data_IF_263139257209
#
_entry.id   IF_263139257209
#
_cell.length_a   1.000
_cell.length_b   1.000
_cell.length_c   1.000
_cell.angle_alpha   90.00
_cell.angle_beta   90.00
_cell.angle_gamma   90.00
#
_symmetry.space_group_name_H-M   'P 1'
#
loop_
_entity.id
_entity.type
_entity.pdbx_description
1 polymer ?
#
# COMPACT_ATOMS: atom_id res chain seq x y z
N UNK A 1 -10.53 -27.27 30.96
CA UNK A 1 -10.44 -25.24 31.25
C UNK A 1 -11.11 -25.15 29.58
N UNK A 2 -12.14 -24.67 29.54
CA UNK A 2 -12.79 -23.94 28.84
C UNK A 2 -11.63 -23.48 27.65
N UNK A 3 -10.70 -23.38 26.83
CA UNK A 3 -10.19 -22.40 26.16
C UNK A 3 -11.01 -21.20 25.60
N UNK A 4 -10.58 -20.33 26.33
CA UNK A 4 -10.60 -18.62 25.98
C UNK A 4 -10.38 -18.45 24.62
N UNK A 5 -11.41 -18.60 23.94
CA UNK A 5 -11.32 -17.53 22.62
C UNK A 5 -11.06 -16.40 22.38
N UNK A 6 -9.63 -16.65 21.76
CA UNK A 6 -8.72 -15.51 21.85
C UNK A 6 -9.46 -14.56 21.21
N UNK A 7 -9.24 -13.11 21.60
CA UNK A 7 -9.53 -12.22 21.32
C UNK A 7 -8.68 -11.44 20.30
N UNK A 8 -8.82 -11.67 18.69
CA UNK A 8 -8.15 -11.07 17.65
C UNK A 8 -7.76 -9.42 17.88
N UNK A 9 -8.81 -8.90 18.58
CA UNK A 9 -8.97 -7.52 18.36
C UNK A 9 -8.14 -6.64 19.15
N UNK A 10 -7.26 -7.54 20.36
CA UNK A 10 -6.52 -6.78 21.23
C UNK A 10 -5.00 -7.60 21.07
N UNK A 11 -4.89 -8.30 20.05
CA UNK A 11 -3.26 -9.07 20.17
C UNK A 11 -2.82 -7.59 19.49
N UNK A 12 -1.28 -7.88 20.08
CA UNK A 12 -0.66 -6.82 20.35
C UNK A 12 0.28 -6.33 18.84
N UNK A 13 -0.03 -6.70 17.79
CA UNK A 13 0.34 -6.06 16.39
C UNK A 13 -1.34 -5.06 15.96
N UNK A 14 -2.09 -5.68 16.58
CA UNK A 14 -3.81 -4.58 16.42
C UNK A 14 -3.42 -3.66 17.39
N UNK A 15 -3.15 -3.87 18.33
CA UNK A 15 -3.03 -2.20 19.52
C UNK A 15 -2.10 -1.50 18.82
N UNK A 16 -0.62 -1.68 18.33
CA UNK A 16 0.44 -1.29 17.55
C UNK A 16 -0.94 -0.62 15.97
N UNK A 17 -1.27 -1.31 15.38
CA UNK A 17 -1.90 -0.93 14.26
C UNK A 17 -3.07 0.43 14.31
N UNK A 18 -3.67 0.22 15.71
CA UNK A 18 -4.54 1.24 15.70
C UNK A 18 -4.31 2.65 16.22
N UNK A 19 -2.98 2.36 17.05
CA UNK A 19 -2.12 3.17 17.46
C UNK A 19 -1.32 3.95 15.90
N UNK A 20 -1.13 3.22 14.91
CA UNK A 20 -0.68 3.83 13.62
C UNK A 20 -2.10 4.61 13.03
N UNK A 21 -3.39 4.08 13.23
CA UNK A 21 -4.43 4.89 12.70
C UNK A 21 -4.35 6.27 13.11
N UNK A 22 -4.25 6.02 14.50
CA UNK A 22 -4.10 7.60 15.49
C UNK A 22 -3.42 8.88 15.13
N UNK A 23 -2.25 7.88 14.74
CA UNK A 23 -0.89 8.82 14.35
C UNK A 23 -1.39 9.06 12.98
N UNK A 24 -1.88 8.39 12.04
CA UNK A 24 -1.97 8.79 10.58
C UNK A 24 -3.46 9.74 10.60
N UNK A 25 -4.07 9.93 10.99
CA UNK A 25 -5.34 10.88 11.95
C UNK A 25 -4.66 12.42 12.01
N UNK A 26 -3.73 12.54 13.05
CA UNK A 26 -3.28 13.74 13.25
C UNK A 26 -2.18 13.85 12.30
N UNK A 27 -1.57 13.22 11.18
CA UNK A 27 -0.92 13.89 10.47
C UNK A 27 -1.57 14.32 9.64
N UNK A 28 -2.57 13.73 8.99
CA UNK A 28 -3.68 14.61 8.19
C UNK A 28 -4.42 15.59 8.45
N UNK A 29 -4.88 15.88 10.07
CA UNK A 29 -4.96 16.48 10.62
C UNK A 29 -4.36 18.03 10.68
N UNK A 30 -3.35 17.56 10.17
CA UNK A 30 -2.17 18.94 10.71
C UNK A 30 -1.21 19.13 9.72
N UNK A 31 -1.46 18.30 8.48
CA UNK A 31 -0.56 18.27 7.44
C UNK A 31 -0.81 20.04 6.79
N UNK A 32 -1.88 20.66 6.56
CA UNK A 32 -1.37 21.95 5.87
C UNK A 32 -1.08 23.43 6.84
N UNK A 33 -1.03 22.64 8.20
CA UNK A 33 -0.43 23.62 9.12
C UNK A 33 0.57 23.76 10.18
N UNK A 34 1.18 22.33 9.88
CA UNK A 34 2.31 22.51 11.03
C UNK A 34 2.72 20.94 10.04
N UNK A 35 3.59 21.37 9.24
CA UNK A 35 4.07 19.87 8.49
C UNK A 35 5.67 19.38 9.57
N UNK A 36 5.99 19.96 10.37
CA UNK A 36 7.64 19.22 11.05
C UNK A 36 5.86 18.18 11.62
N UNK A 37 4.91 18.71 12.56
CA UNK A 37 4.27 17.07 13.29
C UNK A 37 3.57 16.53 12.20
N UNK A 38 3.00 16.81 11.24
CA UNK A 38 2.69 15.80 10.46
C UNK A 38 3.79 14.98 9.95
N UNK A 39 4.42 15.71 9.62
CA UNK A 39 5.82 14.82 9.34
C UNK A 39 6.39 13.14 9.99
N UNK A 40 6.53 13.77 11.39
CA UNK A 40 6.87 13.25 12.34
C UNK A 40 5.71 11.99 12.70
N UNK A 41 4.58 12.70 12.92
CA UNK A 41 3.31 11.62 12.86
C UNK A 41 3.27 10.33 11.95
N UNK A 42 3.65 11.14 10.48
CA UNK A 42 3.52 10.00 9.29
C UNK A 42 4.91 9.11 9.70
N UNK A 43 5.80 9.81 9.67
CA UNK A 43 6.98 8.55 9.82
C UNK A 43 7.37 7.53 11.28
N UNK A 44 6.41 8.34 12.53
CA UNK A 44 6.21 6.89 13.56
C UNK A 44 5.08 6.13 12.94
N UNK A 45 4.43 6.47 12.40
CA UNK A 45 3.21 5.20 11.89
C UNK A 45 4.32 4.60 10.80
N UNK A 46 4.88 5.01 10.14
CA UNK A 46 5.49 4.17 9.03
C UNK A 46 6.46 3.26 10.29
N UNK A 47 7.18 3.97 10.87
CA UNK A 47 7.99 2.78 10.87
C UNK A 47 7.33 1.99 12.72
N UNK A 48 6.43 1.93 12.75
CA UNK A 48 5.02 1.13 13.78
C UNK A 48 4.73 -0.03 12.89
N UNK A 49 4.47 0.08 11.38
CA UNK A 49 4.28 -0.69 10.72
C UNK A 49 5.43 -1.97 10.67
N UNK A 50 6.03 -1.89 10.66
CA UNK A 50 7.92 -3.04 10.99
C UNK A 50 7.52 -3.60 12.11
N UNK A 51 7.36 -2.36 13.39
CA UNK A 51 7.32 -3.45 14.02
C UNK A 51 5.64 -3.97 14.81
N UNK A 52 5.07 -3.82 14.29
CA UNK A 52 3.53 -4.83 14.62
C UNK A 52 3.63 -5.65 13.81
N UNK A 53 4.35 -5.74 12.01
CA UNK A 53 4.59 -6.93 11.62
C UNK A 53 5.80 -8.05 12.33
N UNK A 54 6.68 -7.44 13.26
CA UNK A 54 7.41 -8.31 14.11
C UNK A 54 6.33 -8.38 15.27
N UNK A 55 6.23 -7.81 15.71
CA UNK A 55 5.08 -8.56 17.12
C UNK A 55 4.11 -9.53 16.64
N UNK A 56 3.71 -9.65 15.69
CA UNK A 56 3.03 -10.82 14.88
C UNK A 56 3.32 -11.86 14.72
N UNK A 57 4.70 -11.84 14.32
CA UNK A 57 5.57 -13.27 13.77
C UNK A 57 6.21 -13.56 15.00
N UNK A 58 6.48 -12.64 16.53
CA UNK A 58 7.21 -13.22 17.29
C UNK A 58 6.33 -13.83 19.16
N UNK A 59 5.28 -12.94 18.41
CA UNK A 59 4.22 -13.25 19.49
C UNK A 59 3.12 -14.40 19.15
N UNK A 60 3.79 -15.16 17.70
CA UNK A 60 2.38 -16.11 16.93
C UNK A 60 0.77 -15.59 16.72
N UNK A 61 0.90 -14.23 16.61
CA UNK A 61 -0.75 -13.26 16.70
C UNK A 61 -0.31 -12.83 15.37
N UNK A 62 -0.02 -13.75 13.92
CA UNK A 62 -0.38 -13.62 12.77
C UNK A 62 -1.98 -13.69 12.73
N UNK A 63 -3.01 -12.74 12.00
CA UNK A 63 -4.36 -12.58 11.59
C UNK A 63 -4.23 -12.28 10.37
N UNK A 64 -5.61 -12.99 10.11
CA UNK A 64 -6.04 -12.01 8.75
C UNK A 64 -6.49 -10.32 8.94
N UNK A 65 -7.04 -10.56 10.31
CA UNK A 65 -7.64 -8.83 10.49
C UNK A 65 -6.39 -7.78 10.26
N UNK A 66 -5.73 -8.59 11.14
CA UNK A 66 -4.22 -7.26 11.73
C UNK A 66 -3.63 -7.04 10.22
N UNK A 67 -3.46 -7.97 8.91
CA UNK A 67 -3.26 -8.09 8.09
C UNK A 67 -3.85 -7.26 6.95
N UNK A 68 -4.64 -7.26 7.27
CA UNK A 68 -6.10 -6.48 6.13
C UNK A 68 -5.65 -4.95 6.85
N UNK A 69 -6.15 -4.58 8.35
CA UNK A 69 -5.52 -3.45 9.19
C UNK A 69 -4.59 -2.54 8.33
N UNK A 70 -3.23 -3.40 8.47
CA UNK A 70 -2.02 -2.84 8.66
C UNK A 70 -1.65 -2.40 6.90
N UNK A 71 -2.14 -3.34 5.61
CA UNK A 71 -2.59 -2.57 4.10
C UNK A 71 -3.50 -1.63 4.13
N UNK A 72 -4.67 -1.41 4.97
CA UNK A 72 -5.70 -0.16 4.30
C UNK A 72 -5.00 1.04 5.39
N UNK A 73 -4.36 0.95 6.16
CA UNK A 73 -3.50 1.99 6.98
C UNK A 73 -2.77 2.52 6.12
N UNK A 74 -1.73 2.00 5.90
CA UNK A 74 -0.82 2.54 4.44
C UNK A 74 -1.25 2.77 3.52
N UNK A 75 -2.48 2.25 2.64
CA UNK A 75 -2.98 3.28 1.63
C UNK A 75 -3.85 4.45 1.71
N UNK A 76 -3.90 4.60 3.01
CA UNK A 76 -4.95 5.36 2.94
C UNK A 76 -3.94 6.80 3.90
N UNK A 77 -3.04 6.17 4.64
CA UNK A 77 -1.93 7.29 4.81
C UNK A 77 -1.47 8.11 3.82
N UNK A 78 -0.85 7.23 2.40
CA UNK A 78 -0.60 7.44 1.20
C UNK A 78 -1.00 8.10 0.53
N UNK A 79 -2.89 8.08 0.37
CA UNK A 79 -3.58 8.59 -0.35
C UNK A 79 -3.92 9.94 0.71
N UNK A 80 -4.05 10.37 1.77
CA UNK A 80 -3.66 11.36 2.46
C UNK A 80 -2.89 12.35 1.88
N UNK A 81 -1.71 11.86 1.95
CA UNK A 81 -0.43 12.70 1.83
C UNK A 81 -0.46 13.47 -0.01
N UNK A 82 -1.46 12.09 -0.80
CA UNK A 82 -1.19 12.79 -1.90
C UNK A 82 -2.66 13.89 -2.51
N UNK A 83 -3.38 13.64 -1.30
CA UNK A 83 -4.78 14.46 -1.23
C UNK A 83 -4.16 16.33 -0.85
N UNK A 84 -3.44 16.25 -0.01
CA UNK A 84 -2.50 17.19 0.26
C UNK A 84 -1.42 18.05 -0.81
N UNK A 85 -1.16 16.85 -1.28
CA UNK A 85 0.17 17.07 -2.72
C UNK A 85 -0.80 17.90 -3.66
N UNK A 86 -1.74 17.62 -4.13
CA UNK A 86 -2.83 18.08 -5.06
C UNK A 86 -3.20 19.58 -4.70
N UNK A 87 -3.48 19.91 -3.10
CA UNK A 87 -3.49 21.04 -3.12
C UNK A 87 -2.41 21.88 -3.43
N UNK A 88 -1.17 21.50 -3.15
CA UNK A 88 -0.03 22.45 -3.11
C UNK A 88 0.24 22.31 -4.50
N UNK A 89 -0.03 21.31 -5.60
CA UNK A 89 0.86 21.04 -6.75
C UNK A 89 -0.36 21.34 -7.75
N UNK A 90 -1.44 22.04 -8.13
CA UNK A 90 -2.58 21.89 -8.65
C UNK A 90 -2.23 21.59 -10.51
N UNK A 91 -1.00 22.03 -11.00
CA UNK A 91 -0.82 21.88 -12.57
C UNK A 91 -1.01 20.15 -12.33
N UNK A 92 -0.62 19.39 -11.20
CA UNK A 92 -0.06 18.21 -11.38
C UNK A 92 -0.99 17.10 -10.86
N UNK A 93 -1.95 17.59 -10.71
CA UNK A 93 -3.53 16.99 -10.09
C UNK A 93 -4.01 15.67 -10.73
N UNK A 94 -3.70 15.78 -11.60
CA UNK A 94 -4.48 14.14 -12.73
C UNK A 94 -3.13 13.56 -12.80
N UNK A 95 -2.36 13.64 -12.56
CA UNK A 95 -1.08 12.68 -12.45
C UNK A 95 -1.01 12.32 -11.25
N UNK A 96 -1.05 12.61 -10.42
CA UNK A 96 -1.20 12.80 -8.92
C UNK A 96 -2.59 11.97 -8.70
N UNK A 97 -3.58 12.08 -9.10
CA UNK A 97 -5.05 11.57 -8.90
C UNK A 97 -5.01 9.94 -9.50
N UNK A 98 -4.39 9.64 -10.73
CA UNK A 98 -4.37 8.41 -11.45
C UNK A 98 -3.13 7.45 -10.55
N UNK A 99 -1.81 8.08 -10.03
CA UNK A 99 -1.26 7.18 -8.96
C UNK A 99 -1.84 6.99 -7.94
N UNK A 100 -2.31 7.46 -7.38
CA UNK A 100 -3.17 7.03 -6.19
C UNK A 100 -4.15 6.21 -6.46
N UNK A 101 -5.01 6.36 -7.73
CA UNK A 101 -6.31 5.80 -8.26
C UNK A 101 -5.53 4.16 -8.55
N UNK A 102 -5.03 3.93 -9.25
CA UNK A 102 -4.35 2.84 -9.90
C UNK A 102 -3.48 2.42 -8.35
N UNK A 103 -2.32 2.63 -7.39
CA UNK A 103 -1.99 2.06 -6.55
C UNK A 103 -3.43 1.44 -5.49
N UNK A 104 -4.57 2.55 -5.04
CA UNK A 104 -5.69 1.60 -4.08
C UNK A 104 -6.74 0.72 -4.86
N UNK A 105 -7.18 0.72 -6.42
CA UNK A 105 -7.55 -0.16 -6.96
C UNK A 105 -6.78 -1.62 -7.50
N UNK A 106 -5.30 -1.32 -7.40
CA UNK A 106 -4.65 -2.70 -7.57
C UNK A 106 -4.27 -3.64 -6.62
N UNK A 107 -4.01 -3.24 -5.42
CA UNK A 107 -3.93 -3.61 -4.08
C UNK A 107 -5.45 -4.45 -3.19
N UNK A 108 -6.69 -3.21 -3.75
CA UNK A 108 -7.90 -3.62 -3.29
C UNK A 108 -8.33 -4.74 -4.02
N UNK A 109 -8.07 -5.09 -5.49
CA UNK A 109 -8.75 -6.16 -6.33
C UNK A 109 -7.36 -7.30 -5.77
N UNK A 110 -6.35 -7.22 -5.86
CA UNK A 110 -5.09 -8.25 -5.71
C UNK A 110 -5.91 -9.07 -3.84
N UNK A 111 -5.89 -7.71 -3.22
CA UNK A 111 -6.66 -8.50 -1.60
C UNK A 111 -7.83 -9.04 -2.18
N UNK A 112 -8.81 -8.97 -2.55
CA UNK A 112 -10.00 -10.41 -3.06
C UNK A 112 -9.29 -11.34 -3.64
N UNK A 113 -8.32 -11.02 -4.63
CA UNK A 113 -8.13 -12.23 -5.79
C UNK A 113 -7.61 -13.39 -4.64
N UNK A 114 -7.19 -12.56 -3.63
CA UNK A 114 -5.78 -13.69 -2.77
C UNK A 114 -7.10 -14.29 -1.66
N UNK A 115 -7.94 -13.71 -1.39
CA UNK A 115 -8.87 -14.11 0.00
C UNK A 115 -9.55 -15.56 -0.96
N UNK A 116 -10.64 -15.10 -2.46
CA UNK A 116 -11.56 -15.83 -3.19
C UNK A 116 -10.60 -16.56 -3.41
N UNK A 117 -9.50 -16.95 -3.71
CA UNK A 117 -8.70 -18.27 -4.79
C UNK A 117 -7.33 -18.52 -2.87
N UNK A 118 -7.80 -18.25 -2.19
CA UNK A 118 -7.24 -19.12 -1.03
C UNK A 118 -5.99 -19.28 -1.03
N UNK A 119 -5.61 -18.47 -2.03
CA UNK A 119 -3.85 -18.88 -2.17
C UNK A 119 -2.89 -18.46 -1.30
N UNK A 120 -1.93 -18.76 -0.54
CA UNK A 120 -0.37 -17.82 0.29
C UNK A 120 -0.15 -16.98 -0.91
N UNK A 121 0.15 -16.16 -0.43
CA UNK A 121 0.63 -15.01 -1.27
C UNK A 121 2.42 -15.76 -2.12
N UNK A 122 2.59 -16.81 -2.20
CA UNK A 122 3.85 -17.43 -2.39
C UNK A 122 3.22 -18.21 -3.28
N UNK A 123 2.32 -18.83 -4.52
CA UNK A 123 1.73 -19.63 -5.37
C UNK A 123 1.39 -18.53 -6.49
N UNK A 124 2.66 -18.11 -6.96
CA UNK A 124 3.12 -17.79 -8.38
C UNK A 124 1.98 -17.43 -9.44
N UNK A 125 1.92 -16.27 -9.62
CA UNK A 125 1.39 -15.12 -11.12
C UNK A 125 2.44 -15.36 -11.83
N UNK A 126 2.52 -15.96 -13.41
CA UNK A 126 2.96 -16.07 -13.95
C UNK A 126 4.03 -15.42 -14.84
N UNK A 127 3.61 -14.75 -13.91
CA UNK A 127 4.46 -12.54 -14.35
C UNK A 127 5.70 -12.83 -14.13
N UNK A 128 6.32 -12.51 -14.87
CA UNK A 128 8.12 -12.63 -14.57
C UNK A 128 8.32 -11.25 -13.56
N UNK A 129 7.92 -10.32 -13.99
CA UNK A 129 7.66 -9.05 -13.25
C UNK A 129 7.36 -9.15 -11.31
N UNK A 130 6.08 -9.45 -11.46
CA UNK A 130 5.37 -9.62 -10.09
C UNK A 130 6.06 -11.07 -9.65
N UNK A 131 7.09 -11.90 -9.78
CA UNK A 131 7.12 -13.03 -9.27
C UNK A 131 9.13 -12.22 -8.81
N UNK A 132 9.48 -11.55 -9.22
CA UNK A 132 10.66 -10.58 -9.12
C UNK A 132 10.58 -9.77 -8.06
N UNK A 133 9.22 -8.86 -7.73
CA UNK A 133 8.59 -8.28 -7.31
C UNK A 133 8.54 -8.79 -5.99
N UNK A 134 8.11 -9.95 -5.68
CA UNK A 134 7.42 -10.52 -4.63
C UNK A 134 8.27 -11.77 -3.87
N UNK A 135 9.15 -11.95 -5.14
CA UNK A 135 10.44 -12.77 -4.71
C UNK A 135 11.64 -12.25 -3.89
N UNK A 136 11.78 -10.97 -4.03
CA UNK A 136 13.26 -10.18 -3.56
C UNK A 136 12.46 -9.11 -2.64
N UNK A 137 12.60 -9.42 -1.31
CA UNK A 137 11.77 -8.40 -0.24
C UNK A 137 12.73 -7.01 -0.22
N UNK A 138 13.85 -7.24 -0.61
CA UNK A 138 14.88 -6.06 -1.09
C UNK A 138 14.39 -5.03 -1.51
N UNK A 139 14.13 -5.53 -2.69
CA UNK A 139 13.18 -5.16 -4.00
C UNK A 139 11.41 -4.70 -3.93
N UNK A 140 11.02 -5.05 -3.05
CA UNK A 140 9.96 -5.13 -2.72
C UNK A 140 9.81 -4.04 -1.52
N UNK A 141 10.91 -3.54 -0.93
CA UNK A 141 10.98 -2.55 0.04
C UNK A 141 11.77 -1.21 -0.33
N UNK A 142 12.56 -1.49 -1.41
CA UNK A 142 13.33 -0.36 -1.76
C UNK A 142 11.62 0.22 -2.69
N UNK A 143 11.43 -0.19 -3.71
CA UNK A 143 10.17 0.21 -4.49
C UNK A 143 9.31 1.13 -3.34
N UNK A 144 8.68 0.36 -2.35
CA UNK A 144 7.62 0.84 -1.28
C UNK A 144 8.26 2.42 -0.78
N UNK A 145 9.47 2.36 -0.34
CA UNK A 145 10.41 3.01 -0.16
C UNK A 145 10.31 4.65 -0.70
N UNK A 146 10.89 4.11 -1.43
CA UNK A 146 11.20 5.00 -2.95
C UNK A 146 10.27 5.70 -3.00
N UNK A 147 8.72 4.99 -3.56
CA UNK A 147 7.26 5.67 -4.03
C UNK A 147 7.22 6.56 -2.56
N UNK A 148 7.34 6.09 -1.86
CA UNK A 148 7.20 6.90 -0.02
C UNK A 148 7.81 8.27 0.02
N UNK A 149 9.38 8.21 -0.58
CA UNK A 149 9.97 9.32 -0.88
C UNK A 149 9.63 10.11 -1.42
N UNK A 150 8.82 9.94 -2.86
CA UNK A 150 8.72 10.74 -3.41
C UNK A 150 8.61 11.49 -3.15
N UNK A 151 6.66 11.10 -2.35
CA UNK A 151 5.66 11.97 -1.75
C UNK A 151 6.23 13.03 -0.87
N UNK A 152 6.74 12.16 0.34
CA UNK A 152 7.15 12.98 1.10
C UNK A 152 8.55 14.20 1.07
N UNK A 153 8.69 13.91 -0.16
CA UNK A 153 9.58 15.12 -0.65
C UNK A 153 9.17 15.88 -1.30
N UNK A 154 8.32 15.74 -2.13
CA UNK A 154 7.34 16.77 -2.64
C UNK A 154 6.90 17.56 -1.51
N UNK A 155 6.23 17.11 -0.59
CA UNK A 155 5.76 17.36 0.59
C UNK A 155 6.90 18.40 1.36
N UNK A 156 7.88 17.86 1.55
CA UNK A 156 8.55 18.57 2.33
C UNK A 156 8.99 20.01 1.77
N UNK A 157 9.34 20.02 -0.03
CA UNK A 157 9.09 20.54 -0.86
C UNK A 157 8.23 21.69 -0.82
N UNK A 158 6.81 21.73 -0.38
CA UNK A 158 6.43 22.80 -0.30
C UNK A 158 6.47 23.76 0.65
N UNK A 159 7.13 22.87 1.43
CA UNK A 159 7.35 24.02 2.81
C UNK A 159 8.35 25.18 2.55
N UNK A 160 9.97 24.03 2.28
CA UNK A 160 11.12 24.34 2.66
C UNK A 160 12.12 23.83 0.96
N UNK A 161 11.72 24.38 0.13
CA UNK A 161 12.26 23.65 -1.10
C UNK A 161 13.94 23.73 -1.05
N UNK A 162 14.73 24.48 -0.16
CA UNK A 162 15.76 24.08 0.17
C UNK A 162 16.60 25.42 -0.81
N UNK A 163 18.31 25.01 -0.67
CA UNK A 163 18.95 26.06 -1.38
C UNK A 163 18.33 25.93 -2.59
N UNK A 164 19.07 27.45 -3.59
CA UNK A 164 18.43 26.93 -4.67
C UNK A 164 19.86 27.04 -5.60
N UNK A 165 20.03 26.03 -6.74
CA UNK A 165 21.04 25.56 -7.13
C UNK A 165 20.90 25.51 -8.76
N UNK A 166 21.56 26.47 -9.27
CA UNK A 166 21.87 26.72 -10.89
C UNK A 166 20.23 26.87 -11.49
N UNK A 167 19.87 27.64 -10.24
CA UNK A 167 18.21 28.07 -10.41
C UNK A 167 16.66 27.40 -10.20
N UNK A 168 17.23 25.76 -10.11
CA UNK A 168 16.23 25.27 -9.15
C UNK A 168 16.88 24.61 -7.51
N UNK A 169 15.45 24.34 -6.62
CA UNK A 169 15.42 23.98 -5.59
C UNK A 169 16.18 22.91 -5.24
N UNK A 170 17.26 22.54 -4.47
CA UNK A 170 17.68 21.58 -4.19
C UNK A 170 16.51 20.74 -4.11
N UNK A 171 15.54 20.34 -3.58
CA UNK A 171 14.89 19.15 -3.22
C UNK A 171 13.90 18.76 -4.92
N UNK A 172 13.79 19.91 -5.36
CA UNK A 172 13.60 19.33 -6.50
C UNK A 172 14.19 18.32 -7.16
N UNK A 173 15.53 18.70 -7.18
CA UNK A 173 16.68 17.99 -7.88
C UNK A 173 16.33 16.05 -7.04
N UNK A 174 16.13 16.43 -5.77
CA UNK A 174 15.84 14.75 -5.29
C UNK A 174 14.42 14.18 -5.35
N UNK A 175 13.45 14.76 -5.81
CA UNK A 175 12.02 14.62 -5.95
C UNK A 175 12.57 13.95 -7.35
N UNK A 176 13.40 14.59 -8.59
CA UNK A 176 13.99 14.11 -10.37
C UNK A 176 14.47 13.27 -9.89
N UNK A 177 15.08 12.64 -9.18
CA UNK A 177 15.97 11.46 -8.46
C UNK A 177 15.33 10.22 -8.17
N UNK A 178 14.81 10.33 -7.97
CA UNK A 178 13.54 9.64 -6.83
C UNK A 178 11.78 9.38 -7.83
N UNK A 179 11.54 10.15 -8.45
CA UNK A 179 10.92 10.00 -9.54
C UNK A 179 10.32 8.63 -10.28
N UNK A 180 11.54 8.41 -10.94
CA UNK A 180 11.63 7.40 -11.53
C UNK A 180 10.95 5.91 -11.00
N UNK A 181 11.55 5.61 -9.66
CA UNK A 181 11.17 5.15 -8.55
C UNK A 181 9.26 4.92 -8.34
N UNK A 182 8.94 6.12 -8.02
CA UNK A 182 7.33 6.30 -7.94
C UNK A 182 7.16 5.64 -9.60
N UNK A 183 6.99 5.95 -10.43
CA UNK A 183 6.94 5.62 -11.94
C UNK A 183 6.85 4.38 -12.23
N UNK A 184 8.03 3.77 -12.29
CA UNK A 184 7.81 2.33 -12.11
C UNK A 184 6.96 1.48 -11.47
N UNK A 185 6.95 1.70 -9.85
CA UNK A 185 6.09 1.76 -9.13
C UNK A 185 4.34 1.52 -9.13
N UNK A 186 4.01 2.81 -10.15
CA UNK A 186 3.09 2.81 -10.61
C UNK A 186 2.47 1.59 -11.55
N UNK A 187 3.63 1.76 -12.23
CA UNK A 187 3.71 1.11 -13.48
C UNK A 187 3.55 -1.03 -12.76
N UNK A 188 3.97 -0.92 -12.26
CA UNK A 188 3.97 -2.66 -10.99
C UNK A 188 2.66 -2.46 -10.87
N UNK A 189 2.37 -1.67 -10.00
CA UNK A 189 0.99 -1.23 -9.61
C UNK A 189 -0.25 -2.00 -11.13
N UNK A 190 -0.04 -1.15 -11.78
CA UNK A 190 -0.81 -1.04 -13.06
C UNK A 190 -0.79 -3.16 -13.63
N UNK A 191 -0.17 -3.44 -13.91
CA UNK A 191 0.31 -5.29 -14.16
C UNK A 191 -0.21 -6.16 -12.74
N UNK A 192 -0.26 -5.52 -11.38
CA UNK A 192 -0.79 -6.00 -10.49
C UNK A 192 -1.98 -5.86 -10.50
N UNK A 193 -2.86 -4.97 -10.97
CA UNK A 193 -4.21 -4.90 -11.24
C UNK A 193 -4.71 -5.69 -12.31
N UNK A 194 -4.22 -5.96 -13.35
CA UNK A 194 -3.94 -6.90 -14.30
C UNK A 194 -3.94 -8.60 -14.02
N UNK A 195 -2.97 -8.51 -13.42
CA UNK A 195 -2.96 -9.96 -12.87
C UNK A 195 -4.17 -10.45 -11.82
N UNK A 196 -4.56 -9.64 -11.13
CA UNK A 196 -5.65 -9.73 -10.25
C UNK A 196 -7.06 -9.71 -10.40
N UNK A 197 -7.33 -9.06 -11.97
CA UNK A 197 -8.31 -9.29 -12.31
C UNK A 197 -8.20 -10.94 -13.30
N UNK A 198 -7.48 -11.38 -13.94
CA UNK A 198 -7.29 -12.24 -14.45
C UNK A 198 -7.55 -13.36 -13.73
N UNK A 199 -6.34 -13.33 -12.46
CA UNK A 199 -7.11 -14.50 -11.36
C UNK A 199 -8.65 -14.38 -11.24
N UNK A 200 -9.38 -13.42 -10.78
CA UNK A 200 -10.91 -13.51 -10.48
C UNK A 200 -11.62 -14.39 -11.70
N UNK A 201 -11.28 -13.90 -13.02
CA UNK A 201 -11.92 -14.14 -13.68
C UNK A 201 -11.72 -15.78 -14.03
N UNK A 202 -10.46 -16.36 -13.82
CA UNK A 202 -10.51 -17.86 -13.90
C UNK A 202 -11.15 -18.17 -13.09
N UNK A 203 -10.93 -17.97 -11.77
CA UNK A 203 -11.80 -18.70 -10.62
C UNK A 203 -13.60 -18.64 -11.06
N UNK A 204 -13.88 -17.57 -11.51
CA UNK A 204 -15.33 -17.66 -11.66
C UNK A 204 -15.54 -18.28 -13.33
N UNK A 205 -14.55 -18.55 -14.29
CA UNK A 205 -14.78 -19.38 -15.22
C UNK A 205 -14.55 -20.91 -15.12
N UNK A 206 -13.93 -20.92 -13.99
CA UNK A 206 -13.70 -22.69 -13.66
C UNK A 206 -14.85 -22.75 -12.56
N UNK A 207 -15.71 -22.17 -11.98
CA UNK A 207 -16.89 -22.29 -11.04
C UNK A 207 -18.05 -22.57 -12.42
N UNK A 208 -18.09 -21.34 -13.37
CA UNK A 208 -19.34 -21.79 -14.12
C UNK A 208 -18.94 -23.57 -15.22
N UNK A 209 -17.85 -23.92 -15.09
CA UNK A 209 -17.63 -25.11 -15.98
C UNK A 209 -17.89 -26.19 -14.97
N UNK A 210 -17.80 -26.07 -13.42
CA UNK A 210 -18.18 -27.22 -12.62
C UNK A 210 -19.49 -27.23 -12.45
N UNK A 211 -20.28 -26.10 -12.42
CA UNK A 211 -21.36 -26.15 -12.68
C UNK A 211 -22.47 -26.51 -13.77
N UNK A 212 -21.88 -26.64 -14.85
CA UNK A 212 -22.36 -27.17 -15.98
C UNK A 212 -22.21 -28.19 -16.36
N UNK A 213 -20.63 -28.99 -15.79
CA UNK A 213 -20.41 -30.39 -15.58
C UNK A 213 -21.88 -31.23 -15.16
N UNK A 214 -21.76 -30.48 -13.90
CA UNK A 214 -22.75 -31.13 -12.66
C UNK A 214 -24.48 -30.88 -13.04
N UNK A 215 -24.69 -30.03 -14.27
CA UNK A 215 -25.96 -30.25 -14.93
C UNK A 215 -25.93 -30.89 -15.98
N UNK A 216 -25.89 -32.41 -16.39
CA UNK A 216 -26.44 -32.55 -17.83
C UNK A 216 -27.45 -31.77 -18.77
N UNK A 217 -27.44 -31.32 -19.82
CA UNK A 217 -28.40 -30.84 -20.43
C UNK A 217 -29.44 -32.18 -20.95
N UNK A 218 -30.52 -31.91 -20.31
CA UNK A 218 -32.01 -32.37 -20.67
C UNK A 218 -31.80 -32.81 -21.75
N UNK A 219 -31.84 -33.61 -22.88
CA UNK A 219 -31.96 -33.50 -24.32
C UNK A 219 -33.14 -33.60 -24.78
#
# INVERSE_FOLDING_TARGET
>A
MAEEEPNVFLFYPNLIGYGRIVLAIISCYVMSTSPVTALFCYALSAVLDAFDGWAARTYNQSSRFGAMLDQLTDRCGTMALCMVLCKFYPDSVFWIQMSTIVDISSHWLHLHATDLTGAETHKKSDNPVLHLYYTNRTFLGFMCAGNEAFYLILYVRAFWPGPTLFGIHFLSYLAAIVFPIALVKSAISLVHLVTAAQTIVKYDTDAILAKRRATPKKD
#
